data_IF_302983987159
#
_entry.id   IF_302983987159
#
_cell.length_a   1.000
_cell.length_b   1.000
_cell.length_c   1.000
_cell.angle_alpha   90.00
_cell.angle_beta   90.00
_cell.angle_gamma   90.00
#
_symmetry.space_group_name_H-M   'P 1'
#
loop_
_entity.id
_entity.type
_entity.pdbx_description
1 polymer ?
#
# COMPACT_ATOMS: atom_id res chain seq x y z
N UNK A 1 12.32 -13.27 9.17
CA UNK A 1 11.07 -12.66 9.31
C UNK A 1 10.42 -11.49 10.42
N UNK A 2 10.75 -10.17 10.15
CA UNK A 2 11.02 -9.45 11.68
C UNK A 2 9.99 -8.39 11.31
N UNK A 3 8.05 -9.60 11.91
CA UNK A 3 7.51 -8.79 12.42
C UNK A 3 7.41 -7.95 13.34
N UNK A 4 8.46 -7.14 13.52
CA UNK A 4 9.20 -5.90 14.56
C UNK A 4 8.32 -4.81 13.90
N UNK A 5 7.64 -4.36 12.75
CA UNK A 5 7.56 -2.74 12.32
C UNK A 5 6.01 -3.18 12.48
N UNK A 6 4.89 -3.87 12.70
CA UNK A 6 3.61 -3.94 12.47
C UNK A 6 3.14 -3.55 13.91
N UNK A 7 4.09 -3.03 14.94
CA UNK A 7 3.95 -2.57 16.38
C UNK A 7 4.84 -1.91 16.63
N UNK A 8 5.98 -1.88 16.61
CA UNK A 8 7.04 -1.52 16.69
C UNK A 8 7.76 0.07 15.71
N UNK A 9 7.13 1.24 16.07
CA UNK A 9 7.46 2.25 15.18
C UNK A 9 8.97 2.73 15.53
N UNK A 10 9.91 1.84 14.98
CA UNK A 10 11.10 1.93 14.54
C UNK A 10 11.04 3.15 13.40
N UNK A 11 11.38 4.42 13.70
CA UNK A 11 11.17 5.22 12.28
C UNK A 11 12.59 5.26 11.44
N UNK A 12 13.46 4.24 12.13
CA UNK A 12 14.70 4.54 11.21
C UNK A 12 14.43 3.73 9.99
N UNK A 13 13.34 2.32 9.79
CA UNK A 13 13.39 1.81 8.79
C UNK A 13 11.86 1.75 7.89
N UNK A 14 11.37 3.02 8.20
CA UNK A 14 10.31 3.54 7.56
C UNK A 14 10.94 5.08 6.88
N UNK A 15 10.40 5.45 5.63
CA UNK A 15 10.13 6.88 5.17
C UNK A 15 9.91 7.86 5.89
N UNK A 16 8.61 7.80 7.36
CA UNK A 16 8.49 8.75 7.68
C UNK A 16 7.32 9.36 6.89
N UNK A 17 6.53 8.84 6.13
CA UNK A 17 5.43 9.80 5.20
C UNK A 17 4.39 10.32 6.52
N UNK A 18 3.84 11.65 6.18
CA UNK A 18 2.46 11.57 7.30
C UNK A 18 1.93 12.24 5.79
N UNK A 19 0.70 12.50 5.84
CA UNK A 19 -0.50 13.36 5.01
C UNK A 19 -0.55 14.29 5.23
N UNK A 20 -0.82 15.66 4.56
CA UNK A 20 -1.18 16.84 4.29
C UNK A 20 -2.79 16.36 6.00
N UNK A 21 -3.52 17.91 6.34
CA UNK A 21 -4.41 17.49 7.20
C UNK A 21 -5.53 17.46 6.27
N UNK A 22 -6.62 16.00 6.43
CA UNK A 22 -7.11 15.85 6.00
C UNK A 22 -8.69 16.15 6.06
N UNK A 23 -9.00 17.40 5.03
CA UNK A 23 -10.16 17.94 5.05
C UNK A 23 -11.62 16.48 5.78
N UNK A 24 -11.77 15.92 4.92
CA UNK A 24 -12.85 14.61 5.14
C UNK A 24 -12.62 13.80 6.23
N UNK A 25 -11.85 13.79 7.27
CA UNK A 25 -11.27 13.23 8.28
C UNK A 25 -10.55 14.26 9.65
N UNK A 26 -11.57 15.32 9.55
CA UNK A 26 -11.21 16.51 10.79
C UNK A 26 -9.63 17.21 10.47
N UNK A 27 -9.53 16.99 9.48
CA UNK A 27 -8.25 17.66 9.49
C UNK A 27 -7.01 17.11 10.34
N UNK A 28 -7.28 15.28 10.47
CA UNK A 28 -6.32 14.51 10.83
C UNK A 28 -5.16 14.35 10.09
N UNK A 29 -3.94 14.32 10.36
CA UNK A 29 -2.75 13.81 10.45
C UNK A 29 -2.34 12.39 10.12
N UNK A 30 -2.30 11.52 9.00
CA UNK A 30 -2.05 10.19 9.61
C UNK A 30 -0.59 9.83 8.82
N UNK A 31 -0.10 8.54 9.60
CA UNK A 31 1.38 8.58 8.98
C UNK A 31 1.04 7.20 7.55
N UNK A 32 1.93 7.51 6.80
CA UNK A 32 1.75 7.07 5.62
C UNK A 32 3.16 5.92 5.34
N UNK A 33 3.18 4.41 6.48
CA UNK A 33 4.08 3.47 6.70
C UNK A 33 4.34 3.44 4.96
N UNK A 34 6.13 3.61 5.01
CA UNK A 34 6.36 3.45 3.37
C UNK A 34 7.77 2.72 3.94
N UNK A 35 8.08 1.12 3.95
CA UNK A 35 9.76 0.61 3.91
C UNK A 35 10.55 1.50 3.05
N UNK A 36 11.97 1.25 3.93
CA UNK A 36 13.20 2.02 3.52
C UNK A 36 14.58 1.06 3.96
N UNK A 37 13.57 -0.19 3.03
CA UNK A 37 14.89 -1.81 3.18
C UNK A 37 15.00 -2.03 1.67
N UNK A 38 15.82 -3.11 1.66
CA UNK A 38 15.60 -3.50 0.35
C UNK A 38 14.37 -4.96 0.60
N UNK A 39 13.83 -4.88 -0.49
CA UNK A 39 12.21 -5.44 -0.90
C UNK A 39 11.30 -4.19 -0.83
N UNK A 40 11.54 -3.19 -0.28
CA UNK A 40 10.41 -2.51 0.19
C UNK A 40 9.35 -2.74 1.09
N UNK A 41 8.14 -2.36 0.83
CA UNK A 41 6.92 -2.59 1.87
C UNK A 41 6.37 -4.31 1.87
N UNK A 42 7.24 -5.04 0.60
CA UNK A 42 6.99 -6.00 0.97
C UNK A 42 7.76 -6.75 2.39
N UNK A 43 8.65 -6.15 2.34
CA UNK A 43 9.37 -7.13 3.56
C UNK A 43 8.67 -6.62 5.09
N UNK A 44 7.91 -5.68 4.79
CA UNK A 44 7.40 -5.81 6.20
C UNK A 44 6.03 -5.56 6.45
N UNK A 45 5.44 -5.74 4.90
CA UNK A 45 3.53 -5.76 4.91
C UNK A 45 2.72 -6.86 5.84
N UNK A 46 2.14 -7.54 5.97
CA UNK A 46 1.05 -8.29 6.76
C UNK A 46 0.98 -9.25 6.22
N UNK A 47 2.28 -9.78 5.31
CA UNK A 47 2.29 -10.87 3.93
C UNK A 47 0.84 -11.35 3.62
N UNK A 48 -0.27 -10.89 2.85
CA UNK A 48 -1.30 -11.20 2.71
C UNK A 48 -0.98 -11.01 1.31
N UNK A 49 -1.54 -12.13 0.22
CA UNK A 49 -1.74 -12.32 -0.85
C UNK A 49 -3.12 -12.84 -1.34
N UNK A 50 -3.40 -11.53 -1.86
CA UNK A 50 -5.04 -11.02 -2.39
C UNK A 50 -4.50 -10.65 -3.73
N UNK A 51 -5.42 -10.91 -4.81
CA UNK A 51 -5.27 -10.82 -5.86
C UNK A 51 -6.21 -9.80 -6.49
N UNK A 52 -7.45 -9.30 -6.34
CA UNK A 52 -8.15 -8.88 -6.52
C UNK A 52 -9.70 -9.35 -7.25
N UNK A 53 -10.48 -8.79 -7.57
CA UNK A 53 -12.20 -9.12 -8.19
C UNK A 53 -11.82 -8.90 -9.82
N UNK A 54 -12.42 -9.77 -10.22
CA UNK A 54 -11.91 -9.63 -11.82
C UNK A 54 -12.63 -8.24 -12.47
N UNK A 55 -13.35 -8.03 -11.30
CA UNK A 55 -14.47 -6.58 -11.96
C UNK A 55 -12.91 -5.64 -11.81
N UNK A 56 -12.36 -5.48 -10.60
CA UNK A 56 -11.31 -4.53 -10.79
C UNK A 56 -10.41 -4.46 -12.31
N UNK A 57 -9.80 -5.37 -12.75
CA UNK A 57 -8.74 -6.11 -13.60
C UNK A 57 -9.71 -5.48 -15.00
N UNK A 58 -11.34 -6.04 -15.36
CA UNK A 58 -12.17 -5.79 -16.46
C UNK A 58 -11.94 -4.03 -16.46
N UNK A 59 -12.13 -2.92 -15.14
CA UNK A 59 -11.79 -1.86 -14.78
C UNK A 59 -10.73 -1.44 -15.63
N UNK A 60 -9.98 -2.06 -15.16
CA UNK A 60 -8.44 -0.94 -15.75
C UNK A 60 -8.71 -1.25 -17.09
N UNK A 61 -8.87 -2.26 -17.87
CA UNK A 61 -9.11 -2.45 -19.32
C UNK A 61 -10.12 -1.67 -20.12
N UNK A 62 -11.05 -1.55 -19.14
CA UNK A 62 -11.96 -0.34 -19.76
C UNK A 62 -11.56 1.61 -19.97
N UNK A 63 -11.03 1.45 -19.06
CA UNK A 63 -9.80 2.91 -19.65
C UNK A 63 -8.75 3.07 -20.07
N UNK A 64 -8.90 1.93 -21.53
CA UNK A 64 -8.25 2.03 -22.57
C UNK A 64 -6.99 1.69 -22.66
N UNK A 65 -6.53 0.28 -21.36
CA UNK A 65 -5.48 -0.39 -21.55
C UNK A 65 -5.80 -2.02 -21.80
N UNK A 66 -5.95 -2.28 -22.84
CA UNK A 66 -6.11 -3.59 -23.22
C UNK A 66 -4.76 -4.09 -22.56
N UNK A 67 -5.04 -5.55 -22.31
CA UNK A 67 -4.20 -6.63 -21.70
C UNK A 67 -4.14 -6.56 -20.52
N UNK A 68 -5.08 -5.80 -19.91
CA UNK A 68 -5.43 -5.63 -18.58
C UNK A 68 -6.60 -5.83 -17.84
N UNK A 69 -7.45 -7.18 -18.62
CA UNK A 69 -8.80 -7.18 -17.91
C UNK A 69 -8.20 -8.81 -17.23
N UNK A 70 -9.37 -9.71 -16.36
CA UNK A 70 -8.80 -10.43 -15.44
C UNK A 70 -8.62 -11.81 -16.64
N UNK A 71 -9.00 -11.58 -18.00
CA UNK A 71 -8.84 -13.09 -18.51
C UNK A 71 -7.38 -12.99 -19.45
N UNK A 72 -6.88 -11.71 -19.52
CA UNK A 72 -5.16 -11.73 -20.26
C UNK A 72 -4.06 -12.44 -19.53
#
# INVERSE_FOLDING_TARGET
MYCHLLFDQDKSNDWNYDTVPQKGCNNRIMSALRARYLGGCSAINGTLIIRGAKADYDRIAALGNPGWSWED
#
